data_IF_719330471728
#
_entry.id   IF_719330471728
#
_cell.length_a   1.000
_cell.length_b   1.000
_cell.length_c   1.000
_cell.angle_alpha   90.00
_cell.angle_beta   90.00
_cell.angle_gamma   90.00
#
_symmetry.space_group_name_H-M   'P 1'
#
loop_
_entity.id
_entity.type
_entity.pdbx_description
1 polymer ?
#
# COMPACT_ATOMS: atom_id res chain seq x y z
N UNK A 1 11.13 -106.22 18.17
CA UNK A 1 12.25 -105.31 17.95
C UNK A 1 11.42 -103.59 17.38
N UNK A 2 11.93 -102.47 18.60
CA UNK A 2 11.14 -101.42 17.90
C UNK A 2 11.56 -100.81 16.83
N UNK A 3 11.09 -100.24 15.89
CA UNK A 3 11.74 -99.40 14.42
C UNK A 3 11.19 -97.95 14.49
N UNK A 4 12.30 -97.21 15.19
CA UNK A 4 12.59 -95.88 14.73
C UNK A 4 13.18 -95.49 14.04
N UNK A 5 12.51 -94.71 12.75
CA UNK A 5 12.86 -93.93 11.71
C UNK A 5 12.65 -92.40 12.49
N UNK A 6 13.39 -91.95 12.17
CA UNK A 6 13.48 -90.42 12.25
C UNK A 6 13.53 -89.05 11.38
N UNK A 7 12.11 -88.66 11.55
CA UNK A 7 11.23 -87.45 10.49
C UNK A 7 12.65 -86.47 10.28
N UNK A 8 13.05 -86.22 8.87
CA UNK A 8 13.67 -84.59 9.08
C UNK A 8 13.27 -83.62 9.16
N UNK A 9 12.79 -82.78 10.63
CA UNK A 9 12.26 -81.61 10.66
C UNK A 9 13.34 -80.42 10.32
N UNK A 10 14.40 -80.32 9.27
CA UNK A 10 14.99 -79.67 8.93
C UNK A 10 15.10 -79.18 7.95
N UNK A 11 14.13 -79.31 7.04
CA UNK A 11 13.78 -78.52 5.54
C UNK A 11 12.98 -77.24 5.24
N UNK A 12 12.43 -77.02 6.52
CA UNK A 12 11.32 -75.74 6.17
C UNK A 12 12.06 -74.34 6.41
N UNK A 13 12.90 -74.49 7.51
CA UNK A 13 13.34 -73.19 7.99
C UNK A 13 14.24 -72.23 7.25
N UNK A 14 14.80 -73.96 5.72
CA UNK A 14 15.74 -72.92 4.87
C UNK A 14 15.20 -72.45 3.69
N UNK A 15 13.74 -73.16 3.54
CA UNK A 15 13.14 -72.50 2.55
C UNK A 15 12.40 -71.36 2.61
N UNK A 16 12.05 -70.93 4.07
CA UNK A 16 11.44 -69.75 4.49
C UNK A 16 11.95 -68.91 4.29
N UNK A 17 13.68 -69.01 4.76
CA UNK A 17 14.78 -67.75 4.43
C UNK A 17 15.44 -67.87 3.59
N UNK A 18 15.74 -68.33 2.47
CA UNK A 18 15.55 -68.20 1.30
C UNK A 18 14.02 -67.46 0.50
N UNK A 19 12.98 -67.92 0.61
CA UNK A 19 12.07 -66.81 0.51
C UNK A 19 11.96 -65.53 0.61
N UNK A 20 12.59 -65.58 2.47
CA UNK A 20 12.23 -64.07 2.64
C UNK A 20 13.59 -63.36 2.11
N UNK A 21 14.94 -64.13 2.40
CA UNK A 21 15.74 -62.96 1.04
C UNK A 21 15.77 -62.64 -0.09
N UNK A 22 14.87 -63.95 -1.02
CA UNK A 22 14.22 -63.48 -2.24
C UNK A 22 13.41 -61.99 -2.19
N UNK A 23 12.77 -62.27 -1.48
CA UNK A 23 11.54 -60.96 -1.19
C UNK A 23 12.13 -59.79 -1.37
N UNK A 24 13.13 -60.01 -0.02
CA UNK A 24 14.34 -58.84 0.66
C UNK A 24 14.43 -58.21 -1.09
N UNK A 25 15.70 -58.99 -1.40
CA UNK A 25 16.09 -58.30 -2.97
C UNK A 25 14.95 -58.04 -3.89
N UNK A 26 13.66 -58.96 -3.90
CA UNK A 26 12.98 -57.95 -5.05
C UNK A 26 12.40 -57.20 -5.03
N UNK A 27 11.80 -56.57 -3.77
CA UNK A 27 11.40 -55.04 -2.75
C UNK A 27 12.79 -54.35 -2.74
N UNK A 28 14.34 -54.64 -2.67
CA UNK A 28 15.46 -53.70 -2.95
C UNK A 28 15.58 -53.37 -4.43
N UNK A 29 15.07 -54.06 -5.05
CA UNK A 29 15.37 -54.19 -6.87
C UNK A 29 13.66 -53.41 -7.35
N UNK A 30 12.76 -53.55 -6.47
CA UNK A 30 11.69 -52.74 -7.22
C UNK A 30 11.95 -51.11 -6.43
N UNK A 31 12.43 -50.93 -5.36
CA UNK A 31 11.90 -49.85 -4.57
C UNK A 31 13.62 -48.87 -4.61
N UNK A 32 14.97 -49.70 -5.31
CA UNK A 32 16.21 -48.96 -6.20
C UNK A 32 16.07 -48.51 -7.47
N UNK A 33 15.28 -49.93 -8.31
CA UNK A 33 14.87 -49.59 -9.76
C UNK A 33 13.90 -48.18 -9.87
N UNK A 34 12.83 -48.02 -9.25
CA UNK A 34 11.98 -47.13 -8.77
C UNK A 34 12.98 -45.97 -8.90
N UNK A 35 13.99 -46.09 -7.96
CA UNK A 35 15.15 -44.80 -8.09
C UNK A 35 15.73 -44.39 -9.35
N UNK A 36 16.07 -45.54 -10.01
CA UNK A 36 17.04 -45.47 -11.15
C UNK A 36 16.70 -45.50 -12.68
N UNK A 37 14.96 -45.65 -12.35
CA UNK A 37 14.50 -45.47 -14.15
C UNK A 37 13.42 -44.88 -14.34
N UNK A 38 13.65 -43.26 -13.30
CA UNK A 38 13.18 -42.47 -13.70
C UNK A 38 13.38 -42.21 -15.09
N UNK A 39 12.26 -42.04 -16.22
CA UNK A 39 13.15 -41.35 -17.46
C UNK A 39 12.09 -39.66 -17.40
N UNK A 40 13.06 -39.10 -18.07
CA UNK A 40 13.05 -37.69 -18.04
C UNK A 40 13.28 -36.75 -16.39
N UNK A 41 13.10 -35.43 -16.71
CA UNK A 41 12.72 -34.84 -15.40
C UNK A 41 11.98 -34.52 -15.50
N UNK A 42 10.61 -34.73 -14.33
CA UNK A 42 9.52 -34.61 -13.91
C UNK A 42 8.91 -33.24 -14.47
N UNK A 43 8.73 -32.82 -15.99
CA UNK A 43 8.13 -31.98 -16.12
C UNK A 43 7.40 -31.41 -15.24
N UNK A 44 7.40 -29.75 -14.86
CA UNK A 44 7.13 -29.39 -13.71
C UNK A 44 5.40 -29.13 -13.92
N UNK A 45 4.54 -29.79 -13.47
CA UNK A 45 2.95 -29.76 -13.70
C UNK A 45 2.08 -28.19 -13.59
N UNK A 46 1.38 -28.30 -14.28
CA UNK A 46 0.61 -26.97 -14.44
C UNK A 46 -0.09 -27.39 -12.78
N UNK A 47 -0.11 -26.42 -11.89
CA UNK A 47 -0.48 -26.32 -10.56
C UNK A 47 0.37 -26.69 -9.56
N UNK A 48 1.57 -27.00 -9.77
CA UNK A 48 2.84 -27.54 -9.25
C UNK A 48 3.07 -25.98 -8.32
N UNK A 49 3.97 -26.27 -7.27
CA UNK A 49 4.18 -25.14 -5.98
C UNK A 49 5.36 -24.73 -6.75
N UNK A 50 6.44 -23.55 -6.78
CA UNK A 50 7.82 -23.77 -7.21
C UNK A 50 8.63 -22.72 -6.06
N UNK A 51 9.60 -22.51 -6.29
CA UNK A 51 10.88 -21.62 -6.04
C UNK A 51 11.39 -21.10 -6.98
N UNK A 52 11.78 -20.22 -7.58
CA UNK A 52 13.33 -19.99 -8.50
C UNK A 52 14.68 -19.60 -7.62
N UNK A 53 15.39 -20.50 -7.92
CA UNK A 53 16.96 -20.31 -7.54
C UNK A 53 18.03 -20.25 -8.38
N UNK A 54 19.24 -20.12 -8.56
CA UNK A 54 20.07 -19.80 -9.53
C UNK A 54 20.01 -20.97 -10.18
N UNK A 55 19.14 -22.06 -10.19
CA UNK A 55 19.37 -23.08 -10.94
C UNK A 55 18.53 -23.38 -11.63
N UNK A 56 17.49 -22.55 -11.66
CA UNK A 56 16.05 -22.64 -12.10
C UNK A 56 14.56 -22.86 -10.78
N UNK A 57 13.60 -23.18 -11.40
CA UNK A 57 12.77 -23.40 -11.15
C UNK A 57 12.73 -25.21 -10.09
N UNK A 58 12.40 -24.85 -8.99
CA UNK A 58 12.39 -25.77 -7.75
C UNK A 58 10.97 -26.04 -7.45
N UNK A 59 10.61 -27.62 -7.27
CA UNK A 59 9.04 -27.60 -6.61
C UNK A 59 9.15 -27.87 -5.24
N UNK A 60 8.35 -27.51 -4.82
CA UNK A 60 7.89 -27.66 -2.98
C UNK A 60 6.53 -28.48 -3.47
N UNK A 61 6.18 -28.61 -1.87
CA UNK A 61 4.83 -29.11 -1.34
C UNK A 61 4.20 -27.67 -1.12
N UNK A 62 2.83 -27.39 -2.30
CA UNK A 62 1.87 -25.78 -1.85
C UNK A 62 1.91 -25.08 -0.58
N UNK A 63 1.92 -26.45 0.50
CA UNK A 63 1.59 -25.42 1.91
C UNK A 63 3.24 -25.77 2.30
N UNK A 64 4.20 -25.59 1.78
CA UNK A 64 5.72 -25.50 2.06
C UNK A 64 6.08 -23.83 2.40
N UNK A 65 6.39 -23.07 3.12
CA UNK A 65 6.65 -21.25 3.22
C UNK A 65 7.65 -20.94 1.68
N UNK A 66 8.23 -22.37 1.61
CA UNK A 66 9.48 -22.03 0.11
C UNK A 66 8.97 -21.93 -1.22
N UNK A 67 7.65 -22.34 -1.64
CA UNK A 67 6.65 -22.41 -2.24
C UNK A 67 6.15 -21.01 -2.76
N UNK A 68 7.26 -20.04 -3.68
CA UNK A 68 6.66 -18.76 -3.66
C UNK A 68 5.98 -18.75 -4.82
N UNK A 69 5.62 -19.31 -5.91
CA UNK A 69 4.68 -19.24 -7.06
C UNK A 69 3.87 -20.62 -7.28
N UNK A 70 2.98 -20.12 -8.24
CA UNK A 70 2.38 -21.74 -8.59
C UNK A 70 2.13 -21.85 -10.28
N UNK A 71 2.66 -22.51 -10.60
CA UNK A 71 2.28 -23.06 -12.07
C UNK A 71 1.19 -22.61 -12.80
N UNK A 72 0.38 -21.52 -13.23
CA UNK A 72 -0.86 -21.26 -14.08
C UNK A 72 -0.96 -21.78 -15.04
N UNK A 73 0.00 -21.65 -16.14
CA UNK A 73 0.15 -22.52 -17.27
C UNK A 73 1.32 -23.13 -17.51
N UNK A 74 1.59 -23.99 -18.90
CA UNK A 74 3.02 -23.98 -19.68
C UNK A 74 2.65 -23.94 -21.10
N UNK A 75 3.79 -23.14 -21.24
CA UNK A 75 3.42 -22.27 -22.90
C UNK A 75 4.60 -22.26 -23.95
N UNK A 76 4.43 -22.62 -24.87
CA UNK A 76 5.59 -22.54 -25.91
C UNK A 76 6.73 -21.79 -25.75
N UNK A 77 7.92 -21.47 -26.04
CA UNK A 77 8.25 -20.05 -26.21
C UNK A 77 8.04 -19.40 -27.07
N UNK A 78 7.65 -18.03 -26.68
CA UNK A 78 7.75 -16.73 -27.71
C UNK A 78 8.28 -15.76 -26.90
N UNK A 79 9.35 -15.23 -27.98
CA UNK A 79 10.26 -13.98 -27.01
C UNK A 79 9.49 -12.57 -26.92
N UNK A 80 9.88 -11.49 -26.32
CA UNK A 80 10.25 -12.22 -25.24
C UNK A 80 9.21 -13.03 -24.17
N UNK A 81 9.95 -13.71 -23.47
CA UNK A 81 9.29 -14.92 -22.81
C UNK A 81 7.85 -14.62 -22.11
N UNK A 82 7.83 -12.99 -21.49
CA UNK A 82 6.17 -12.38 -20.65
C UNK A 82 5.47 -12.49 -21.55
N UNK A 83 5.75 -12.55 -23.26
CA UNK A 83 4.77 -12.31 -24.14
C UNK A 83 4.21 -13.88 -24.07
N UNK A 84 3.99 -14.93 -23.55
CA UNK A 84 3.96 -16.05 -23.93
C UNK A 84 2.97 -16.28 -22.47
N UNK A 85 2.75 -15.54 -21.38
CA UNK A 85 2.08 -15.64 -20.07
C UNK A 85 1.40 -14.27 -20.36
N UNK A 86 1.24 -13.04 -20.76
CA UNK A 86 0.60 -12.12 -20.90
C UNK A 86 -1.05 -12.04 -20.76
N UNK A 87 -1.40 -13.74 -21.46
CA UNK A 87 -3.04 -13.73 -21.30
C UNK A 87 -3.65 -13.96 -20.14
N UNK A 88 -3.19 -14.45 -19.03
CA UNK A 88 -3.05 -14.86 -17.78
C UNK A 88 -3.01 -13.50 -16.83
N UNK A 89 -4.08 -12.98 -16.52
CA UNK A 89 -4.09 -11.92 -15.95
C UNK A 89 -3.35 -12.21 -14.14
N UNK A 90 -3.44 -13.44 -13.65
CA UNK A 90 -2.88 -13.21 -12.34
C UNK A 90 -1.38 -13.56 -12.18
N UNK A 91 -0.57 -14.15 -13.38
CA UNK A 91 0.72 -14.68 -13.47
C UNK A 91 1.84 -13.16 -13.64
N UNK A 92 2.79 -12.95 -12.82
CA UNK A 92 3.59 -12.11 -12.37
C UNK A 92 5.00 -12.39 -13.15
N UNK A 93 5.36 -13.28 -13.12
CA UNK A 93 6.52 -13.69 -14.01
C UNK A 93 6.56 -15.06 -15.05
N UNK A 94 7.00 -15.06 -15.96
CA UNK A 94 7.37 -15.64 -16.84
C UNK A 94 8.96 -16.34 -16.39
N UNK A 95 8.86 -17.95 -16.74
CA UNK A 95 10.75 -18.41 -16.82
C UNK A 95 10.45 -19.51 -17.44
N UNK A 96 11.77 -19.84 -18.14
CA UNK A 96 12.06 -21.19 -18.78
C UNK A 96 11.88 -22.26 -17.79
N UNK A 97 11.25 -23.48 -18.53
CA UNK A 97 11.04 -24.82 -17.60
C UNK A 97 12.58 -25.27 -17.26
N UNK A 98 13.46 -25.15 -18.23
CA UNK A 98 14.79 -25.67 -17.60
C UNK A 98 15.65 -24.11 -17.86
N UNK A 99 16.98 -24.16 -16.66
CA UNK A 99 18.09 -22.99 -16.92
C UNK A 99 18.72 -22.83 -17.97
N UNK A 100 18.30 -23.12 -19.32
CA UNK A 100 18.88 -23.10 -20.93
C UNK A 100 18.66 -21.45 -21.45
N UNK A 101 19.70 -21.18 -22.33
CA UNK A 101 19.13 -19.72 -22.90
C UNK A 101 18.27 -20.04 -23.87
N UNK A 102 17.68 -21.16 -24.45
CA UNK A 102 16.86 -21.54 -25.35
C UNK A 102 15.84 -22.69 -24.69
N UNK A 103 14.88 -22.17 -23.47
CA UNK A 103 13.85 -22.90 -23.27
C UNK A 103 13.03 -23.58 -24.32
N UNK A 104 12.32 -24.71 -24.18
CA UNK A 104 11.63 -24.89 -25.62
C UNK A 104 10.08 -24.26 -24.44
N UNK A 105 9.67 -24.38 -23.61
CA UNK A 105 8.66 -24.18 -22.94
C UNK A 105 8.83 -23.26 -21.88
N UNK A 106 7.82 -22.28 -21.41
CA UNK A 106 7.89 -21.48 -20.49
C UNK A 106 6.80 -21.65 -19.72
N UNK A 107 7.11 -21.75 -18.43
CA UNK A 107 6.53 -21.90 -16.92
C UNK A 107 5.58 -20.05 -16.60
N UNK A 108 3.99 -20.09 -16.51
CA UNK A 108 3.56 -19.03 -16.29
C UNK A 108 3.14 -18.68 -14.77
N UNK A 109 4.03 -18.50 -14.12
CA UNK A 109 3.79 -18.02 -12.23
C UNK A 109 3.03 -17.58 -11.71
N UNK A 110 2.13 -17.30 -11.27
CA UNK A 110 0.89 -16.83 -10.17
C UNK A 110 1.94 -16.90 -8.83
N UNK A 111 1.97 -15.62 -7.93
CA UNK A 111 3.04 -15.77 -6.42
C UNK A 111 1.69 -16.54 -5.84
N UNK A 112 2.23 -17.06 -4.84
CA UNK A 112 1.59 -17.78 -3.93
C UNK A 112 1.79 -16.74 -2.85
N UNK A 113 0.28 -16.70 -1.39
CA UNK A 113 0.49 -16.16 -0.08
C UNK A 113 2.38 -15.84 0.10
N UNK A 114 3.00 -17.36 0.05
CA UNK A 114 4.39 -17.12 1.44
C UNK A 114 5.35 -15.94 0.28
N UNK A 115 5.18 -15.95 -0.97
CA UNK A 115 6.10 -14.82 -1.97
C UNK A 115 5.76 -13.58 -0.86
N UNK A 116 6.70 -12.72 -0.49
CA UNK A 116 7.12 -11.66 0.53
C UNK A 116 6.91 -10.30 -0.35
N UNK A 117 7.65 -10.70 -1.66
CA UNK A 117 8.03 -9.29 -2.33
C UNK A 117 7.59 -9.13 -3.96
N UNK A 118 6.67 -10.04 -4.32
CA UNK A 118 6.13 -10.02 -5.71
C UNK A 118 4.31 -8.86 -5.00
N UNK A 119 4.36 -8.20 -5.41
CA UNK A 119 3.03 -7.73 -5.50
C UNK A 119 1.81 -8.12 -5.53
N UNK A 120 1.92 -9.01 -7.02
CA UNK A 120 0.44 -9.84 -6.73
C UNK A 120 0.49 -10.93 -5.90
N UNK A 121 1.12 -11.24 -4.83
CA UNK A 121 1.04 -12.10 -3.49
C UNK A 121 0.27 -11.16 -2.21
N UNK A 122 0.19 -9.92 -2.77
CA UNK A 122 -0.27 -9.04 -1.87
C UNK A 122 -1.93 -8.96 -1.79
N UNK A 123 -2.43 -8.85 -0.35
CA UNK A 123 -3.63 -9.20 -0.35
C UNK A 123 -4.56 -7.51 0.44
N UNK A 124 -5.59 -7.18 0.41
CA UNK A 124 -6.40 -6.23 1.30
C UNK A 124 -6.00 -6.77 2.67
N UNK A 125 -5.50 -6.09 3.55
CA UNK A 125 -5.11 -6.62 4.91
C UNK A 125 -3.66 -6.72 5.60
N UNK A 126 -2.93 -6.60 4.40
CA UNK A 126 -1.08 -6.96 4.34
C UNK A 126 -0.80 -5.87 4.63
N UNK A 127 0.33 -6.11 5.83
CA UNK A 127 1.35 -4.74 5.93
C UNK A 127 2.86 -5.07 5.29
N UNK A 128 3.04 -4.05 4.57
CA UNK A 128 3.76 -3.76 4.06
C UNK A 128 5.25 -2.59 4.04
N UNK A 129 6.00 -3.02 4.16
CA UNK A 129 7.39 -2.02 3.81
C UNK A 129 7.85 -1.56 2.76
N UNK A 130 7.87 -0.41 2.62
CA UNK A 130 8.12 0.25 1.07
C UNK A 130 9.67 1.03 1.18
N UNK A 131 10.11 0.56 0.17
CA UNK A 131 11.55 1.54 0.13
C UNK A 131 11.91 2.35 -1.07
N UNK A 132 13.04 3.03 -0.97
CA UNK A 132 12.94 3.62 -2.79
C UNK A 132 11.67 4.44 -3.53
N UNK A 133 11.21 5.48 -2.57
CA UNK A 133 9.95 5.44 -2.55
C UNK A 133 8.99 4.80 -3.50
N UNK A 134 8.75 3.71 -2.90
CA UNK A 134 7.88 2.53 -3.92
C UNK A 134 8.75 1.94 -4.68
N UNK A 135 10.11 1.63 -4.87
CA UNK A 135 10.81 1.13 -5.76
C UNK A 135 10.60 -0.82 -5.51
N UNK A 136 10.50 -1.02 -3.78
CA UNK A 136 10.12 -1.93 -3.69
C UNK A 136 9.68 -2.37 -2.69
N UNK A 137 8.44 -3.15 -2.64
CA UNK A 137 7.45 -3.36 -1.56
C UNK A 137 7.73 -4.86 -1.07
N UNK A 138 7.79 -4.98 0.01
CA UNK A 138 7.88 -6.38 0.71
C UNK A 138 6.96 -6.30 2.03
N UNK A 139 5.72 -7.65 1.72
CA UNK A 139 4.85 -8.27 2.98
C UNK A 139 5.82 -8.35 4.07
N UNK A 140 5.40 -7.83 5.05
CA UNK A 140 5.59 -7.82 6.70
C UNK A 140 5.39 -7.73 7.69
N UNK A 141 5.17 -8.92 9.01
CA UNK A 141 4.53 -9.04 10.01
C UNK A 141 3.63 -8.12 10.38
N UNK A 142 2.33 -7.91 10.63
CA UNK A 142 1.66 -6.81 11.07
C UNK A 142 1.66 -6.36 12.59
N UNK A 143 2.60 -5.69 12.72
CA UNK A 143 3.15 -4.82 14.27
C UNK A 143 2.34 -3.54 14.28
N UNK A 144 2.12 -3.24 15.94
CA UNK A 144 1.41 -2.43 16.14
C UNK A 144 2.26 -0.91 16.07
N UNK A 145 1.93 -0.38 15.18
CA UNK A 145 3.07 0.91 14.71
C UNK A 145 3.64 0.57 13.54
N UNK A 146 3.57 1.98 12.89
CA UNK A 146 4.71 2.10 11.78
C UNK A 146 4.49 1.36 10.25
N UNK A 147 3.71 1.14 10.09
CA UNK A 147 3.41 0.05 8.73
C UNK A 147 2.11 0.71 7.79
N UNK A 148 2.49 0.28 6.50
CA UNK A 148 1.81 0.50 5.26
C UNK A 148 0.76 -0.61 5.09
N UNK A 149 -0.72 -0.76 5.39
CA UNK A 149 -1.44 -1.47 5.18
C UNK A 149 -2.55 -1.58 4.03
N UNK A 150 -2.05 -2.48 2.92
CA UNK A 150 -2.85 -2.96 1.87
C UNK A 150 -4.20 -2.64 1.98
N UNK A 151 -4.75 -1.68 1.39
CA UNK A 151 -6.56 -1.44 0.75
C UNK A 151 -7.21 -2.48 -0.62
N UNK A 152 -6.26 -2.04 -1.42
CA UNK A 152 -6.62 -3.23 -2.67
C UNK A 152 -5.21 -3.21 -3.12
N UNK A 153 -5.34 -4.29 -4.26
CA UNK A 153 -4.45 -4.44 -5.27
C UNK A 153 -4.73 -3.98 -6.67
N UNK A 154 -4.43 -3.93 -7.89
CA UNK A 154 -5.07 -3.26 -9.11
C UNK A 154 -4.05 -3.25 -10.49
N UNK A 155 -4.30 -4.11 -11.12
CA UNK A 155 -3.76 -4.41 -12.42
C UNK A 155 -3.76 -3.30 -13.43
N UNK A 156 -2.63 -2.85 -14.06
CA UNK A 156 -2.55 -1.89 -14.85
C UNK A 156 -1.27 -1.95 -16.37
N UNK A 157 -2.03 -1.72 -17.24
CA UNK A 157 -1.47 -1.75 -18.46
C UNK A 157 0.01 -1.61 -18.65
N UNK A 158 1.01 -0.52 -17.59
CA UNK A 158 1.98 0.56 -17.58
C UNK A 158 2.60 1.54 -16.65
N UNK A 159 3.68 0.92 -16.06
CA UNK A 159 4.27 2.35 -14.87
C UNK A 159 4.55 3.58 -16.38
N UNK A 160 4.06 5.07 -15.45
CA UNK A 160 3.54 5.48 -14.78
C UNK A 160 1.86 5.03 -14.83
N UNK A 161 1.27 5.02 -13.74
CA UNK A 161 -0.06 4.47 -14.38
C UNK A 161 -1.12 5.81 -14.11
N UNK A 162 -1.79 6.08 -14.89
CA UNK A 162 -2.92 7.28 -14.96
C UNK A 162 -4.46 7.25 -14.92
N UNK A 163 -4.75 6.28 -15.21
CA UNK A 163 -5.77 5.77 -14.79
C UNK A 163 -6.47 5.71 -13.67
N UNK A 164 -6.03 6.43 -12.73
CA UNK A 164 -7.15 6.16 -11.33
C UNK A 164 -7.15 5.28 -10.33
N UNK A 165 -5.89 4.28 -10.31
CA UNK A 165 -6.54 3.15 -10.17
C UNK A 165 -6.55 3.18 -8.59
N UNK A 166 -6.36 4.07 -7.58
CA UNK A 166 -7.13 4.02 -6.40
C UNK A 166 -8.68 4.56 -6.06
N UNK A 167 -9.05 5.25 -7.14
CA UNK A 167 -10.28 5.63 -7.34
C UNK A 167 -11.23 5.19 -6.33
N UNK A 168 -11.57 4.27 -6.54
CA UNK A 168 -12.25 3.48 -5.99
C UNK A 168 -12.01 3.08 -4.48
N UNK A 169 -10.97 3.51 -3.90
CA UNK A 169 -10.64 3.45 -2.31
C UNK A 169 -10.45 4.61 -1.74
N UNK A 170 -11.56 5.10 -1.15
CA UNK A 170 -11.94 6.47 -0.35
C UNK A 170 -10.75 6.63 0.71
N UNK A 171 -10.32 5.65 1.41
CA UNK A 171 -9.70 5.74 2.28
C UNK A 171 -7.58 5.38 1.78
N UNK A 172 -7.19 5.31 0.50
CA UNK A 172 -6.13 5.46 0.48
C UNK A 172 -5.44 6.76 0.44
N UNK A 173 -4.53 6.30 0.72
CA UNK A 173 -3.33 7.42 1.66
C UNK A 173 -2.40 7.90 0.86
N UNK A 174 -1.91 6.53 0.09
CA UNK A 174 -0.16 6.16 -0.88
C UNK A 174 -0.97 5.16 -1.78
N UNK A 175 -0.09 5.18 -2.74
CA UNK A 175 -0.66 4.26 -4.12
C UNK A 175 1.32 3.67 -4.56
N UNK A 176 0.94 3.09 -4.70
CA UNK A 176 2.85 1.96 -5.20
C UNK A 176 2.44 1.29 -6.69
N UNK A 177 3.24 2.00 -7.36
CA UNK A 177 3.18 1.00 -8.74
C UNK A 177 4.35 0.81 -8.86
N UNK A 178 4.59 -1.30 -8.99
CA UNK A 178 5.33 -1.72 -9.38
C UNK A 178 5.21 -2.59 -10.58
N UNK A 179 6.73 -2.97 -11.31
CA UNK A 179 6.47 -3.59 -12.33
C UNK A 179 6.04 -4.89 -12.15
N UNK A 180 5.83 -5.87 -13.20
CA UNK A 180 5.03 -7.27 -13.06
C UNK A 180 5.04 -7.60 -14.66
N UNK A 181 4.74 -8.87 -14.86
CA UNK A 181 4.83 -9.56 -16.29
C UNK A 181 4.68 -8.49 -17.36
N UNK A 182 5.92 -8.55 -18.36
CA UNK A 182 5.31 -7.87 -19.83
C UNK A 182 5.30 -6.40 -19.61
N UNK A 183 5.80 -5.56 -18.79
CA UNK A 183 5.54 -4.10 -18.78
C UNK A 183 4.20 -3.61 -18.16
N UNK A 184 3.40 -4.99 -17.34
CA UNK A 184 2.67 -4.47 -16.63
C UNK A 184 2.78 -3.97 -15.37
N UNK A 185 1.66 -3.36 -14.88
CA UNK A 185 2.12 -2.65 -13.42
C UNK A 185 0.73 -3.28 -12.18
N UNK A 186 1.36 -3.86 -10.84
CA UNK A 186 0.24 -3.70 -10.25
C UNK A 186 0.58 -2.50 -9.18
N UNK A 187 -0.39 -1.84 -9.08
CA UNK A 187 -0.84 -0.85 -8.14
C UNK A 187 -1.68 -1.09 -6.45
N UNK A 188 -0.73 -0.77 -5.78
CA UNK A 188 -0.91 -1.47 -4.60
C UNK A 188 -1.99 0.31 -4.14
N UNK A 189 -3.06 0.26 -3.61
CA UNK A 189 -3.89 1.42 -3.16
C UNK A 189 -3.47 1.34 -1.51
N UNK A 190 -3.26 2.06 -0.63
CA UNK A 190 -2.60 1.82 0.68
C UNK A 190 -2.84 3.11 1.49
N UNK A 191 -2.95 2.37 3.35
CA UNK A 191 -3.33 3.08 4.27
C UNK A 191 -1.99 3.21 5.10
N UNK A 192 -1.54 4.32 5.29
CA UNK A 192 -0.47 4.49 6.30
C UNK A 192 -0.88 3.86 8.33
N UNK A 193 -0.28 3.03 8.79
CA UNK A 193 -1.32 2.74 10.02
C UNK A 193 -0.19 3.86 11.02
N UNK A 194 0.71 4.46 11.05
CA UNK A 194 0.95 5.01 12.14
C UNK A 194 0.56 6.50 12.77
N UNK A 195 0.07 6.07 13.55
CA UNK A 195 -1.17 7.61 14.02
C UNK A 195 -0.29 8.93 14.13
N UNK A 196 1.08 8.88 14.07
CA UNK A 196 2.11 9.73 14.08
C UNK A 196 2.54 10.87 12.73
N UNK A 197 2.25 10.17 11.65
CA UNK A 197 2.19 10.25 10.39
C UNK A 197 1.46 11.19 9.67
N UNK A 198 1.58 12.58 9.36
CA UNK A 198 0.58 13.35 8.70
C UNK A 198 0.05 13.04 7.63
N UNK A 199 0.52 12.00 7.05
CA UNK A 199 -0.21 10.94 5.72
C UNK A 199 -1.45 10.12 6.39
N UNK A 200 -1.67 10.09 7.68
CA UNK A 200 -2.88 8.94 8.17
C UNK A 200 -3.75 10.11 8.73
N UNK A 201 -3.66 11.33 8.84
CA UNK A 201 -4.58 12.33 9.38
C UNK A 201 -6.08 12.20 9.13
N UNK A 202 -6.48 12.33 10.02
CA UNK A 202 -8.03 12.85 9.92
C UNK A 202 -8.45 14.40 9.94
N UNK A 203 -10.01 14.84 9.95
CA UNK A 203 -10.00 16.02 9.84
C UNK A 203 -10.51 16.30 11.60
N UNK A 204 -9.89 17.59 12.21
CA UNK A 204 -9.65 17.58 13.26
C UNK A 204 -8.09 17.14 14.37
N UNK A 205 -7.53 16.69 13.56
CA UNK A 205 -5.89 16.26 14.16
C UNK A 205 -5.57 17.49 14.17
N UNK A 206 -4.43 17.52 15.25
CA UNK A 206 -3.40 18.73 14.99
C UNK A 206 -2.03 18.03 14.88
N UNK A 207 -1.28 19.27 13.88
CA UNK A 207 0.25 18.72 13.66
C UNK A 207 0.81 20.00 13.81
N UNK A 208 2.03 19.48 14.25
CA UNK A 208 3.23 20.34 14.49
C UNK A 208 3.69 21.38 13.27
N UNK A 209 4.35 22.02 13.66
CA UNK A 209 4.85 23.35 12.59
C UNK A 209 5.73 22.77 11.25
N UNK A 210 6.66 22.05 11.46
CA UNK A 210 7.08 20.78 10.55
C UNK A 210 6.11 20.37 9.31
N UNK A 211 4.89 20.13 9.43
CA UNK A 211 3.57 19.60 8.86
C UNK A 211 4.20 17.78 8.95
N UNK A 212 4.96 17.21 9.67
CA UNK A 212 5.55 15.96 9.77
C UNK A 212 4.60 15.00 10.19
N UNK A 213 4.07 15.55 11.84
CA UNK A 213 3.58 14.09 12.68
C UNK A 213 2.27 15.14 13.14
N UNK A 214 1.36 13.89 13.21
CA UNK A 214 0.03 14.45 14.09
C UNK A 214 0.67 14.47 15.97
N UNK A 215 0.36 15.52 16.55
CA UNK A 215 0.14 15.81 17.99
C UNK A 215 -0.90 16.08 18.68
N UNK A 216 -0.96 16.29 19.62
CA UNK A 216 -2.47 16.47 20.39
C UNK A 216 -2.45 17.90 20.04
N UNK A 217 -3.62 18.23 20.24
CA UNK A 217 -3.95 19.69 20.01
C UNK A 217 -4.07 20.75 21.12
N UNK A 218 -3.87 20.22 22.20
CA UNK A 218 -3.41 21.26 23.18
C UNK A 218 -1.91 21.02 24.03
N UNK A 219 -1.46 20.29 23.11
CA UNK A 219 0.15 20.61 23.13
C UNK A 219 0.34 21.68 22.47
N UNK A 220 1.80 22.31 23.26
CA UNK A 220 2.00 23.65 22.93
C UNK A 220 3.17 23.72 21.47
N UNK A 221 3.19 22.53 20.76
CA UNK A 221 3.78 22.01 19.43
C UNK A 221 2.45 21.98 18.56
N UNK A 222 1.39 21.96 18.77
CA UNK A 222 0.22 22.27 18.20
C UNK A 222 0.17 23.50 17.12
N UNK A 223 0.76 23.35 16.34
CA UNK A 223 0.48 24.83 15.45
C UNK A 223 -0.55 25.10 14.11
N UNK A 224 -0.92 23.62 13.90
CA UNK A 224 -2.57 24.01 12.58
C UNK A 224 -3.34 22.47 13.30
N UNK A 225 -4.29 22.59 12.62
CA UNK A 225 -5.16 22.02 12.72
C UNK A 225 -5.47 21.00 11.20
N UNK A 226 -5.79 19.69 11.20
CA UNK A 226 -6.52 19.51 9.68
C UNK A 226 -7.70 19.43 9.63
N UNK A 227 -7.74 20.61 8.27
CA UNK A 227 -9.25 20.88 8.36
C UNK A 227 -10.01 19.92 6.98
N UNK A 228 -9.36 19.36 6.41
CA UNK A 228 -9.77 18.44 5.19
C UNK A 228 -8.60 17.32 4.68
N UNK A 229 -9.39 16.48 4.34
CA UNK A 229 -7.99 15.39 4.16
C UNK A 229 -8.96 14.85 2.31
N UNK A 230 -7.95 15.00 0.92
CA UNK A 230 -8.70 14.76 0.10
C UNK A 230 -7.41 13.78 -0.68
N UNK A 231 -7.47 12.31 -1.35
CA UNK A 231 -7.09 11.99 -2.38
C UNK A 231 -7.84 12.34 -3.73
N UNK A 232 -6.65 13.11 -4.70
CA UNK A 232 -6.74 13.70 -5.97
C UNK A 232 -6.14 12.83 -6.84
N UNK A 233 -6.71 12.88 -8.13
CA UNK A 233 -5.92 11.83 -9.34
C UNK A 233 -5.40 12.82 -10.48
N UNK A 234 -5.07 13.59 -9.99
CA UNK A 234 -4.36 14.59 -10.67
C UNK A 234 -3.32 15.72 -9.70
N UNK A 235 -2.40 16.33 -9.70
CA UNK A 235 -1.07 16.50 -9.17
C UNK A 235 -1.91 18.53 -9.29
N UNK A 236 -2.40 19.00 -8.35
CA UNK A 236 -2.55 20.15 -8.83
C UNK A 236 -1.71 21.28 -8.79
N UNK A 237 -1.74 22.23 -10.16
CA UNK A 237 -0.78 22.96 -10.36
C UNK A 237 0.13 23.76 -9.03
N UNK A 238 -0.84 23.85 -8.65
CA UNK A 238 -0.22 24.96 -6.87
C UNK A 238 -1.16 24.61 -6.12
N UNK A 239 -0.48 24.37 -5.02
CA UNK A 239 -1.45 24.38 -3.13
C UNK A 239 -2.66 24.89 -3.14
N UNK A 240 -3.93 24.07 -3.14
CA UNK A 240 -4.93 24.64 -3.06
C UNK A 240 -5.69 23.91 -2.39
N UNK A 241 -6.43 24.83 -1.45
CA UNK A 241 -7.92 24.37 -0.62
C UNK A 241 -9.07 25.07 -1.03
N UNK A 242 -9.52 24.29 -2.06
CA UNK A 242 -10.65 24.82 -2.57
C UNK A 242 -12.05 24.48 -1.48
N UNK A 243 -12.70 25.60 -1.41
CA UNK A 243 -13.88 25.77 -0.21
C UNK A 243 -13.43 24.90 1.22
N UNK A 244 -12.30 25.45 1.54
CA UNK A 244 -11.93 25.21 2.93
C UNK A 244 -12.03 26.40 3.72
N UNK A 245 -12.81 26.42 3.99
CA UNK A 245 -12.58 27.35 5.28
C UNK A 245 -11.63 27.72 6.53
N UNK A 246 -11.04 28.44 6.28
CA UNK A 246 -10.00 28.64 7.05
C UNK A 246 -8.13 28.55 7.17
N UNK A 247 -8.35 27.46 6.01
CA UNK A 247 -7.65 27.15 5.55
C UNK A 247 -6.32 28.24 5.26
N UNK A 248 -5.13 27.60 5.90
CA UNK A 248 -3.47 28.70 5.94
C UNK A 248 -2.44 28.05 5.66
N UNK A 249 -2.35 26.53 5.59
CA UNK A 249 -1.55 25.38 5.30
C UNK A 249 -1.87 24.65 4.39
N UNK A 250 -0.78 23.94 3.74
CA UNK A 250 -1.09 22.66 2.80
C UNK A 250 -0.31 21.81 2.79
N UNK A 251 -0.33 20.37 2.89
CA UNK A 251 0.66 19.18 3.02
C UNK A 251 0.79 18.93 1.72
N UNK A 252 0.94 17.96 0.70
CA UNK A 252 0.58 16.94 -0.15
C UNK A 252 1.87 16.05 -0.58
N UNK A 253 1.35 14.75 -0.30
CA UNK A 253 2.02 13.62 -0.69
C UNK A 253 1.67 12.67 -2.07
N UNK A 254 2.58 12.40 -2.93
CA UNK A 254 2.41 11.57 -4.27
C UNK A 254 3.41 10.68 -4.17
N UNK A 255 3.48 9.70 -5.21
CA UNK A 255 4.03 9.14 -5.93
C UNK A 255 4.51 9.39 -7.58
N UNK A 256 5.51 9.42 -7.97
CA UNK A 256 5.82 9.89 -9.53
C UNK A 256 5.48 8.47 -10.24
N UNK A 257 4.83 7.50 -10.03
CA UNK A 257 4.55 6.31 -10.23
C UNK A 257 3.09 5.89 -10.98
N UNK A 258 2.42 6.63 -10.27
CA UNK A 258 1.24 6.44 -9.46
C UNK A 258 0.45 8.25 -9.61
N UNK A 259 -1.13 8.49 -10.32
CA UNK A 259 -1.93 9.08 -10.30
C UNK A 259 -2.76 9.84 -8.60
N UNK A 260 -2.51 8.69 -7.79
CA UNK A 260 -2.86 9.45 -6.40
C UNK A 260 -2.09 10.65 -6.22
N UNK A 261 -2.64 11.50 -5.39
CA UNK A 261 -2.25 12.50 -4.75
C UNK A 261 -3.02 12.80 -3.10
N UNK A 262 -2.35 12.63 -2.36
CA UNK A 262 -2.75 12.87 -1.31
C UNK A 262 -2.88 14.23 -0.69
N UNK A 263 -3.72 15.59 -0.63
CA UNK A 263 -4.08 16.59 -0.12
C UNK A 263 -3.93 17.12 1.36
N UNK A 264 -3.85 18.06 2.00
CA UNK A 264 -4.15 18.37 3.22
C UNK A 264 -4.80 19.51 3.62
N UNK A 265 -5.20 19.95 3.68
CA UNK A 265 -5.69 21.45 3.88
C UNK A 265 -5.83 21.62 5.67
N UNK A 266 -5.35 22.76 6.04
CA UNK A 266 -4.89 22.50 7.59
C UNK A 266 -4.83 24.28 7.61
N UNK A 267 -5.34 24.60 8.98
CA UNK A 267 -5.42 25.67 9.07
C UNK A 267 -5.09 25.95 10.49
N UNK A 268 -5.28 27.19 11.72
CA UNK A 268 -4.61 27.19 12.84
C UNK A 268 -4.97 26.28 13.98
N UNK A 269 -4.15 26.24 14.72
CA UNK A 269 -4.94 24.62 15.79
C UNK A 269 -5.77 25.29 16.78
N UNK A 270 -5.36 26.97 17.17
CA UNK A 270 -6.35 27.46 17.76
C UNK A 270 -8.01 27.73 17.05
N UNK A 271 -8.88 27.06 17.88
CA UNK A 271 -10.53 27.76 17.85
C UNK A 271 -11.04 29.02 17.79
N UNK A 272 -9.87 30.11 18.18
CA UNK A 272 -10.49 31.28 18.31
C UNK A 272 -9.66 31.84 17.57
N UNK A 273 -8.74 31.44 16.22
CA UNK A 273 -8.13 32.07 15.46
C UNK A 273 -9.20 32.83 14.42
N UNK A 274 -9.05 33.90 14.23
CA UNK A 274 -10.29 34.78 13.26
C UNK A 274 -10.24 34.30 11.49
N UNK A 275 -9.44 33.42 11.41
CA UNK A 275 -9.68 32.58 10.07
C UNK A 275 -10.83 32.04 10.12
N UNK A 276 -11.36 31.69 11.19
CA UNK A 276 -12.66 30.58 11.67
C UNK A 276 -13.66 31.81 11.50
N UNK A 277 -14.02 32.94 11.62
CA UNK A 277 -14.80 33.55 12.01
C UNK A 277 -16.02 33.91 11.23
N UNK A 278 -16.89 34.04 11.11
CA UNK A 278 -18.32 33.97 10.25
C UNK A 278 -19.04 34.97 10.81
N UNK A 279 -20.02 35.47 9.56
CA UNK A 279 -21.09 36.98 9.54
C UNK A 279 -22.03 37.03 11.21
N UNK A 280 -21.35 37.80 12.16
CA UNK A 280 -22.40 38.17 13.49
C UNK A 280 -21.27 37.53 13.94
N UNK A 281 -20.14 36.72 14.48
CA UNK A 281 -19.32 36.36 15.11
C UNK A 281 -18.56 37.89 15.81
N UNK A 282 -17.99 37.80 16.86
CA UNK A 282 -17.12 38.96 17.88
C UNK A 282 -15.70 38.72 17.84
N UNK A 283 -15.11 39.37 17.05
CA UNK A 283 -13.68 39.89 16.84
C UNK A 283 -12.50 40.47 18.46
N UNK A 284 -11.54 40.28 18.90
CA UNK A 284 -10.77 41.07 19.31
C UNK A 284 -9.90 41.50 18.59
N UNK A 285 -9.88 42.27 17.86
CA UNK A 285 -9.09 43.13 16.79
C UNK A 285 -8.15 43.82 17.45
N UNK A 286 -6.60 43.67 16.87
CA UNK A 286 -5.47 44.37 17.06
C UNK A 286 -5.21 45.63 15.86
N UNK A 287 -6.41 45.78 15.37
CA UNK A 287 -6.18 46.83 14.39
C UNK A 287 -6.19 46.92 13.07
N UNK A 288 -6.48 47.64 12.47
CA UNK A 288 -6.21 47.02 10.71
C UNK A 288 -4.83 46.49 10.38
N UNK A 289 -4.72 45.86 9.91
CA UNK A 289 -3.46 44.42 9.63
C UNK A 289 -3.23 43.38 9.62
N UNK A 290 -2.48 42.43 9.88
CA UNK A 290 -2.36 41.08 9.42
C UNK A 290 -3.49 40.48 10.44
N UNK A 291 -4.01 39.14 10.04
CA UNK A 291 -4.92 38.36 10.45
C UNK A 291 -4.47 37.79 11.98
N UNK A 292 -3.07 37.45 12.17
CA UNK A 292 -2.28 36.67 13.32
C UNK A 292 -2.77 37.70 14.39
N UNK A 293 -2.81 38.99 14.50
CA UNK A 293 -3.16 39.43 15.48
C UNK A 293 -4.40 39.35 16.10
N UNK A 294 -5.57 38.92 15.56
CA UNK A 294 -7.05 39.05 16.08
C UNK A 294 -7.17 37.87 16.45
N UNK A 295 -8.56 37.56 16.75
CA UNK A 295 -9.23 36.72 17.38
C UNK A 295 -10.35 36.61 17.55
N UNK A 296 -10.92 35.56 17.09
CA UNK A 296 -13.18 35.35 17.49
C UNK A 296 -12.82 35.42 19.28
N UNK A 297 -13.78 35.74 19.30
CA UNK A 297 -14.10 36.09 21.14
C UNK A 297 -15.36 35.86 21.26
N UNK A 298 -16.22 35.45 22.35
CA UNK A 298 -17.74 35.92 22.83
C UNK A 298 -17.88 37.32 22.66
N UNK A 299 -19.00 37.48 22.18
CA UNK A 299 -19.52 38.74 22.17
C UNK A 299 -20.01 39.34 23.23
N UNK A 300 -20.02 38.75 24.56
CA UNK A 300 -20.01 39.16 25.44
C UNK A 300 -19.32 39.67 26.70
N UNK A 301 -17.58 39.11 25.81
CA UNK A 301 -16.13 39.66 26.38
C UNK A 301 -16.15 41.44 26.08
N UNK A 302 -16.18 42.08 27.01
CA UNK A 302 -15.77 43.82 27.04
C UNK A 302 -14.69 43.98 25.66
N UNK A 303 -13.72 43.05 25.76
CA UNK A 303 -12.57 42.72 24.96
C UNK A 303 -13.02 43.52 23.68
N UNK A 304 -13.76 42.47 22.70
CA UNK A 304 -14.82 42.68 21.95
C UNK A 304 -14.97 44.08 21.13
N UNK A 305 -14.10 44.26 19.97
CA UNK A 305 -14.32 45.84 19.49
C UNK A 305 -15.04 46.07 18.27
N UNK A 306 -15.34 44.75 17.69
CA UNK A 306 -15.65 44.45 16.39
C UNK A 306 -16.39 43.45 16.29
N UNK A 307 -17.77 43.18 15.54
CA UNK A 307 -18.55 42.04 14.94
C UNK A 307 -18.29 41.78 13.82
N UNK A 308 -18.28 41.04 12.96
CA UNK A 308 -17.85 40.56 11.81
C UNK A 308 -19.35 40.75 10.57
N UNK A 309 -18.95 41.48 10.00
CA UNK A 309 -20.37 42.06 9.04
C UNK A 309 -20.49 40.97 7.88
N UNK A 310 -19.19 41.03 7.08
CA UNK A 310 -19.19 40.62 5.76
C UNK A 310 -17.74 39.46 5.82
N UNK A 311 -17.51 38.41 4.97
CA UNK A 311 -16.65 37.56 4.82
C UNK A 311 -17.08 37.22 3.08
N UNK A 312 -15.68 37.18 2.71
CA UNK A 312 -15.16 36.91 1.26
C UNK A 312 -14.03 35.95 0.70
N UNK A 313 -14.22 34.98 -0.05
CA UNK A 313 -12.96 34.29 -0.50
C UNK A 313 -11.76 35.37 -1.85
N UNK A 314 -11.36 36.82 -1.33
CA UNK A 314 -10.74 37.26 -1.80
C UNK A 314 -10.25 38.20 -0.43
N UNK A 315 -8.32 38.13 -1.34
CA UNK A 315 -7.87 38.81 -0.10
C UNK A 315 -8.04 40.42 -0.45
N UNK A 316 -8.91 41.14 -1.26
CA UNK A 316 -9.13 42.43 -1.77
C UNK A 316 -9.47 43.60 -0.99
N UNK A 317 -10.06 43.17 -0.04
CA UNK A 317 -9.97 44.13 1.38
C UNK A 317 -11.13 45.01 0.79
N UNK A 318 -12.52 44.66 -0.38
CA UNK A 318 -13.63 45.11 -0.70
C UNK A 318 -14.37 44.95 0.37
N UNK A 319 -14.87 45.60 1.24
CA UNK A 319 -15.84 45.74 2.14
C UNK A 319 -17.45 46.57 2.10
N UNK A 320 -18.16 45.90 2.86
CA UNK A 320 -19.47 47.42 2.33
C UNK A 320 -18.85 48.79 3.28
N UNK A 321 -19.49 49.70 3.14
CA UNK A 321 -19.14 50.93 3.23
C UNK A 321 -19.25 51.20 4.80
N UNK A 322 -20.04 50.69 5.23
CA UNK A 322 -20.40 50.15 7.00
C UNK A 322 -19.30 49.55 7.78
N UNK A 323 -18.15 49.17 7.14
CA UNK A 323 -17.33 48.34 7.68
C UNK A 323 -16.09 49.61 7.44
N UNK A 324 -16.10 50.10 9.23
CA UNK A 324 -14.64 50.56 9.19
C UNK A 324 -13.57 50.14 9.33
N UNK A 325 -13.24 48.59 9.55
CA UNK A 325 -12.28 47.75 9.34
C UNK A 325 -12.30 46.87 8.75
N UNK A 326 -11.15 46.24 8.42
CA UNK A 326 -11.10 45.01 7.47
C UNK A 326 -9.78 44.17 7.79
N UNK A 327 -9.30 42.63 8.05
CA UNK A 327 -9.02 41.98 7.73
C UNK A 327 -8.72 41.39 6.33
N UNK A 328 -7.36 41.33 5.68
CA UNK A 328 -7.38 40.55 4.65
C UNK A 328 -6.26 39.24 4.92
N UNK A 329 -6.24 38.49 4.57
CA UNK A 329 -4.88 37.23 3.88
C UNK A 329 -5.05 36.31 3.15
N UNK A 330 -3.74 36.34 2.34
CA UNK A 330 -3.64 35.85 1.55
C UNK A 330 -2.25 34.42 2.32
N UNK A 331 -2.92 33.23 2.02
CA UNK A 331 -2.02 32.01 2.47
C UNK A 331 -1.67 31.62 1.15
N UNK A 332 -1.69 31.81 0.10
CA UNK A 332 -1.29 30.97 -0.79
C UNK A 332 -1.67 29.19 -1.33
N UNK A 333 -2.51 29.02 -0.28
CA UNK A 333 -3.66 27.55 -0.63
C UNK A 333 -5.37 28.09 -0.42
N UNK A 334 -5.60 29.19 -0.90
CA UNK A 334 -7.00 29.63 -1.07
C UNK A 334 -6.82 30.62 -1.91
N UNK A 335 -8.13 31.39 -2.74
CA UNK A 335 -7.88 32.65 -3.51
C UNK A 335 -8.04 33.83 -2.16
N UNK A 336 -7.21 33.51 -1.44
CA UNK A 336 -7.39 34.95 0.20
C UNK A 336 -8.60 34.61 0.54
N UNK A 337 -8.39 35.70 1.70
CA UNK A 337 -9.68 35.92 2.55
C UNK A 337 -9.74 37.43 3.13
N UNK A 338 -11.25 37.79 3.24
CA UNK A 338 -11.40 38.97 3.64
C UNK A 338 -12.39 39.21 4.91
N UNK A 339 -11.89 39.80 5.70
CA UNK A 339 -13.30 39.48 6.81
C UNK A 339 -13.63 41.46 7.04
N UNK A 340 -14.62 41.82 6.86
CA UNK A 340 -15.28 42.99 6.95
C UNK A 340 -15.85 42.94 8.72
N UNK A 341 -15.57 44.50 9.17
CA UNK A 341 -15.77 44.57 10.59
C UNK A 341 -16.44 45.49 11.08
N UNK A 342 -17.38 45.62 11.37
CA UNK A 342 -17.85 46.96 12.32
C UNK A 342 -17.66 47.07 13.46
N UNK A 343 -17.96 48.43 14.49
CA UNK A 343 -17.61 48.16 15.92
C UNK A 343 -19.21 48.10 15.94
N UNK A 344 -18.44 46.65 17.42
CA UNK A 344 -19.70 46.52 18.12
C UNK A 344 -20.52 47.33 18.78
#
# INVERSE_FOLDING_TARGET
MLDTTPRPAGRRKWVLLALASVLVLVGSLLTGGYFLLRPEPIALAVGDCVSLDVTGPVEYGCADGKALYRITARESVVWPLESACMKYPDVTKAVGDVPSANPGVVLCLTPTRFNTSDPGALQAGDCIEVTGAGDTVNRIPCAVNKETKVLSTELHRQVPVTDQACRDQPQARQAFAQPSLGGRAIVLCTFITDPQNIDSAQVNDCTNQDLRKIVRCDSREANYRVLTVRALHQRPAKPQCPEVFGANAFSMTHNEKTDLVLTICLGPSDDNAVLYSKVGDCVVSGGTGPADRSRRADCADPATTHKVIDRHESNDGNCPATSPAWITFDPGVTNGLTICLARK
#
